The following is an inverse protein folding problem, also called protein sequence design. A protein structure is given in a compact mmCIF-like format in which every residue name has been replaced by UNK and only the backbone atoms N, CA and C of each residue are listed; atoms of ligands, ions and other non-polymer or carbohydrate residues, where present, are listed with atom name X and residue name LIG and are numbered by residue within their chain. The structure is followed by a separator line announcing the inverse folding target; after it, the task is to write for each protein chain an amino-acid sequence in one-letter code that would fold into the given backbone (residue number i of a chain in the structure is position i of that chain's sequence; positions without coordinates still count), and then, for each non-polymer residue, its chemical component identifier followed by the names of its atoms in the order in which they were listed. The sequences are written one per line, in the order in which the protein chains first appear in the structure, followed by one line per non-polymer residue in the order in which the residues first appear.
data_IF_748372417683
#
_entry.id   IF_748372417683
#
_cell.length_a   1.000
_cell.length_b   1.000
_cell.length_c   1.000
_cell.angle_alpha   90.00
_cell.angle_beta   90.00
_cell.angle_gamma   90.00
#
_symmetry.space_group_name_H-M   'P 1'
#
loop_
_entity.id
_entity.type
_entity.pdbx_description
1 polymer ?
#
# COMPACT_ATOMS: atom_id res chain seq x y z
N UNK A 1 -35.02 -5.80 8.82
CA UNK A 1 -35.62 -4.49 9.76
C UNK A 1 -35.58 -3.09 9.49
N UNK A 2 -34.20 -2.80 9.15
CA UNK A 2 -34.04 -1.23 8.47
C UNK A 2 -34.51 -0.80 7.38
N UNK A 3 -34.88 -1.73 6.06
CA UNK A 3 -35.05 -1.08 4.96
C UNK A 3 -36.53 -0.67 4.75
N UNK A 4 -37.22 -1.44 6.09
CA UNK A 4 -38.86 -1.01 6.28
C UNK A 4 -39.06 0.41 7.20
N UNK A 5 -37.48 1.10 7.41
CA UNK A 5 -37.50 2.32 7.95
C UNK A 5 -37.11 3.68 7.14
N UNK A 6 -36.97 3.26 5.93
CA UNK A 6 -36.44 4.10 5.12
C UNK A 6 -37.94 4.52 4.53
N UNK A 7 -38.52 3.87 4.39
CA UNK A 7 -40.14 3.23 3.23
C UNK A 7 -40.84 4.24 3.75
N UNK A 8 -40.82 4.47 5.67
CA UNK A 8 -41.49 5.04 6.68
C UNK A 8 -41.49 6.36 7.02
N UNK A 9 -39.82 6.99 7.13
CA UNK A 9 -39.63 8.09 7.47
C UNK A 9 -38.45 8.74 6.22
N UNK A 10 -38.50 8.62 4.81
CA UNK A 10 -37.66 9.26 3.69
C UNK A 10 -36.48 9.19 4.18
N UNK A 11 -35.41 8.24 5.16
CA UNK A 11 -34.49 8.73 5.92
C UNK A 11 -33.44 7.64 4.71
N UNK A 12 -32.60 8.20 4.22
CA UNK A 12 -31.35 7.88 4.01
C UNK A 12 -30.43 7.84 4.68
N UNK A 13 -29.35 6.62 4.62
CA UNK A 13 -28.36 6.24 5.57
C UNK A 13 -27.71 5.37 5.24
N UNK A 14 -26.09 5.11 6.34
CA UNK A 14 -26.02 4.15 6.49
C UNK A 14 -25.78 3.18 7.54
N UNK A 15 -25.01 2.15 7.89
CA UNK A 15 -24.71 1.46 9.47
C UNK A 15 -23.73 0.40 8.93
N UNK A 16 -22.21 0.67 9.52
CA UNK A 16 -21.53 0.16 9.58
C UNK A 16 -21.54 -0.16 10.84
N UNK A 17 -20.82 -1.75 11.45
CA UNK A 17 -20.27 -2.28 12.41
C UNK A 17 -19.37 -3.20 12.31
N UNK A 18 -18.44 -2.98 12.75
CA UNK A 18 -16.83 -3.35 12.69
C UNK A 18 -16.32 -3.97 14.05
N UNK A 19 -15.50 -4.99 14.31
CA UNK A 19 -14.75 -5.42 15.18
C UNK A 19 -13.86 -4.63 15.73
N UNK A 20 -14.17 -4.41 17.22
CA UNK A 20 -13.55 -3.08 18.12
C UNK A 20 -11.69 -3.71 18.17
N UNK A 21 -11.77 -5.37 18.40
CA UNK A 21 -10.84 -5.32 18.56
C UNK A 21 -10.17 -6.81 17.73
N UNK A 22 -8.97 -7.56 17.43
CA UNK A 22 -8.43 -8.72 16.69
C UNK A 22 -9.48 -9.50 17.05
N UNK A 23 -10.04 -9.78 18.51
CA UNK A 23 -10.22 -11.23 18.83
C UNK A 23 -11.79 -11.45 18.84
N UNK A 24 -12.71 -9.95 18.27
CA UNK A 24 -13.92 -10.01 18.36
C UNK A 24 -13.97 -11.37 16.80
N UNK A 25 -15.22 -11.79 16.95
CA UNK A 25 -15.61 -13.38 16.06
C UNK A 25 -17.25 -12.76 15.22
N UNK A 26 -17.52 -11.94 15.51
CA UNK A 26 -19.19 -11.41 14.81
C UNK A 26 -19.14 -10.82 13.56
N UNK A 27 -19.48 -11.66 12.74
CA UNK A 27 -19.51 -10.71 11.37
C UNK A 27 -19.55 -9.45 11.68
N UNK A 28 -18.89 -8.59 10.55
CA UNK A 28 -19.34 -7.11 10.80
C UNK A 28 -20.50 -7.16 10.11
N UNK A 29 -21.34 -5.86 10.42
CA UNK A 29 -22.55 -5.74 10.30
C UNK A 29 -22.60 -4.86 8.59
N UNK A 30 -22.60 -4.77 7.49
CA UNK A 30 -22.81 -3.52 6.56
C UNK A 30 -24.20 -2.97 5.84
N UNK A 31 -24.78 -1.76 5.83
CA UNK A 31 -25.46 -1.75 5.36
C UNK A 31 -25.70 -0.22 4.66
N UNK A 32 -26.16 -0.23 3.54
CA UNK A 32 -26.33 1.63 2.79
C UNK A 32 -27.56 1.19 2.11
N UNK A 33 -28.51 2.69 2.16
CA UNK A 33 -29.23 2.57 1.03
C UNK A 33 -28.87 3.40 0.00
N UNK A 34 -29.47 3.52 -1.43
CA UNK A 34 -29.16 3.05 -2.71
C UNK A 34 -28.46 4.44 -3.03
N UNK A 35 -29.23 5.23 -2.71
CA UNK A 35 -28.74 7.00 -2.53
C UNK A 35 -27.54 7.39 -2.05
N UNK A 36 -26.62 6.54 -0.71
CA UNK A 36 -25.70 6.50 -0.13
C UNK A 36 -24.90 6.08 -0.85
N UNK A 37 -25.12 4.62 -0.84
CA UNK A 37 -24.17 3.95 -1.83
C UNK A 37 -23.43 4.41 -3.18
N UNK A 38 -24.34 5.65 -4.28
CA UNK A 38 -24.17 6.22 -5.19
C UNK A 38 -23.27 7.23 -4.67
N UNK A 39 -23.43 8.31 -3.56
CA UNK A 39 -22.91 9.35 -3.20
C UNK A 39 -21.52 8.54 -2.69
N UNK A 40 -21.63 7.67 -1.91
CA UNK A 40 -19.92 7.06 -1.59
C UNK A 40 -18.99 6.69 -2.64
N UNK A 41 -20.12 5.91 -3.98
CA UNK A 41 -18.71 5.47 -4.84
C UNK A 41 -18.57 7.08 -5.76
N UNK A 42 -19.82 7.84 -6.28
CA UNK A 42 -19.46 8.65 -6.72
C UNK A 42 -18.51 10.12 -6.79
N UNK A 43 -18.92 10.21 -4.84
CA UNK A 43 -18.31 11.52 -4.12
C UNK A 43 -17.39 11.27 -3.74
N UNK A 44 -16.79 10.27 -2.95
CA UNK A 44 -16.10 9.81 -1.91
C UNK A 44 -15.07 9.31 -2.99
N UNK A 45 -15.38 8.78 -4.08
CA UNK A 45 -14.27 7.66 -5.11
C UNK A 45 -14.04 6.66 -4.63
N UNK A 46 -15.04 5.76 -3.79
CA UNK A 46 -14.70 4.83 -3.02
C UNK A 46 -15.75 3.73 -3.12
N UNK A 47 -15.50 2.62 -3.15
CA UNK A 47 -16.33 1.57 -2.95
C UNK A 47 -17.17 1.13 -1.71
N UNK A 48 -18.52 1.08 -1.38
CA UNK A 48 -19.28 0.71 0.04
C UNK A 48 -18.66 -0.31 1.13
N UNK A 49 -17.87 -1.04 0.58
CA UNK A 49 -17.53 -2.36 0.81
C UNK A 49 -15.57 -1.95 1.47
N UNK A 50 -15.63 -0.99 0.69
CA UNK A 50 -13.99 -0.33 1.20
C UNK A 50 -13.88 0.57 1.86
N UNK A 51 -14.89 1.17 2.02
CA UNK A 51 -15.39 2.42 3.11
C UNK A 51 -15.43 1.24 4.75
N UNK A 52 -16.22 0.11 4.40
CA UNK A 52 -16.50 -0.79 5.82
C UNK A 52 -14.97 -1.07 6.54
N UNK A 53 -14.21 -1.82 5.45
CA UNK A 53 -12.35 -2.11 5.66
C UNK A 53 -12.05 -1.06 6.33
N UNK A 54 -11.86 0.25 5.66
CA UNK A 54 -10.81 1.19 5.92
C UNK A 54 -11.77 1.66 7.76
N UNK A 55 -12.55 1.69 7.96
CA UNK A 55 -13.49 1.70 9.35
C UNK A 55 -13.16 1.31 9.96
N UNK A 56 -12.85 -0.69 9.83
CA UNK A 56 -12.62 -1.68 10.77
C UNK A 56 -11.15 -1.39 10.87
N UNK A 57 -10.36 -1.49 9.78
CA UNK A 57 -8.79 -1.41 9.79
C UNK A 57 -8.23 0.30 10.74
N UNK A 58 -9.10 1.38 11.04
CA UNK A 58 -8.92 2.24 11.99
C UNK A 58 -8.88 1.83 13.13
N UNK A 59 -10.03 1.42 13.44
CA UNK A 59 -11.07 0.76 14.79
C UNK A 59 -9.78 0.13 15.34
N UNK A 60 -9.49 -1.31 14.71
CA UNK A 60 -8.45 -2.44 15.22
C UNK A 60 -7.28 -1.76 15.40
N UNK A 61 -6.68 -1.03 14.26
CA UNK A 61 -4.91 -0.99 14.55
C UNK A 61 -4.84 1.01 14.85
N UNK A 62 -5.34 1.62 15.03
CA UNK A 62 -5.67 2.84 14.44
C UNK A 62 -4.53 3.42 13.55
N UNK A 63 -4.73 2.56 12.22
CA UNK A 63 -3.96 3.00 11.65
C UNK A 63 -4.96 3.27 10.10
N UNK A 64 -4.67 4.96 9.62
CA UNK A 64 -5.64 5.42 8.58
C UNK A 64 -5.22 5.98 7.36
N UNK A 65 -3.97 4.70 7.05
CA UNK A 65 -3.13 5.55 6.10
C UNK A 65 -3.19 4.33 4.84
N UNK A 66 -3.48 3.14 5.45
CA UNK A 66 -3.35 1.64 4.14
C UNK A 66 -4.23 1.50 2.73
N UNK A 67 -5.35 2.27 3.03
CA UNK A 67 -6.79 1.47 2.13
C UNK A 67 -6.81 2.97 1.32
N UNK A 68 -6.10 3.79 1.22
CA UNK A 68 -6.33 4.43 -0.45
C UNK A 68 -5.55 3.45 -1.29
N UNK A 69 -6.28 3.30 -2.71
CA UNK A 69 -5.08 3.56 -3.59
C UNK A 69 -4.54 4.50 -3.50
N UNK A 70 -3.22 3.84 -2.88
CA UNK A 70 -2.19 5.47 -3.08
C UNK A 70 -2.40 6.21 -4.27
N UNK A 71 -2.55 7.64 -4.01
CA UNK A 71 -2.54 8.21 -5.06
C UNK A 71 -1.53 7.46 -5.64
N UNK A 72 -1.19 7.37 -7.20
CA UNK A 72 0.00 6.38 -7.75
C UNK A 72 1.57 7.35 -7.82
N UNK A 73 1.39 8.56 -7.21
CA UNK A 73 2.44 9.26 -6.79
C UNK A 73 2.88 8.52 -5.57
N UNK A 74 2.62 7.70 -4.96
CA UNK A 74 3.16 7.15 -3.37
C UNK A 74 2.90 5.84 -3.63
N UNK A 75 2.87 5.39 -4.47
CA UNK A 75 3.10 3.62 -4.66
C UNK A 75 4.95 3.26 -4.33
N UNK A 76 5.25 2.34 -3.23
CA UNK A 76 6.68 2.09 -3.72
C UNK A 76 7.00 1.95 -4.73
N UNK A 77 8.49 2.64 -5.14
CA UNK A 77 8.73 1.94 -6.38
C UNK A 77 9.68 1.04 -5.95
N UNK A 78 9.42 -0.07 -6.08
CA UNK A 78 10.49 -1.46 -5.76
C UNK A 78 11.43 -1.72 -7.30
N UNK A 79 10.81 -1.24 -8.39
CA UNK A 79 11.49 -1.19 -9.57
C UNK A 79 12.72 -0.55 -9.65
N UNK A 80 12.95 0.79 -8.94
CA UNK A 80 13.47 1.64 -8.51
C UNK A 80 14.07 1.78 -7.24
N UNK A 81 14.05 0.62 -6.69
CA UNK A 81 14.36 0.85 -5.23
C UNK A 81 15.49 1.92 -4.75
N UNK A 82 16.41 1.53 -4.94
CA UNK A 82 18.00 2.17 -4.92
C UNK A 82 17.47 3.56 -5.24
N UNK A 83 17.17 4.58 -6.30
CA UNK A 83 16.50 5.63 -6.23
C UNK A 83 15.67 6.23 -5.45
N UNK A 84 14.17 5.56 -5.69
CA UNK A 84 13.07 6.07 -5.11
C UNK A 84 12.99 5.98 -3.63
N UNK A 85 13.63 4.92 -3.11
CA UNK A 85 13.31 4.04 -1.44
C UNK A 85 14.90 4.69 -0.86
N UNK A 86 16.18 4.03 -1.57
CA UNK A 86 16.97 4.06 -0.52
C UNK A 86 17.55 5.44 -0.45
N UNK A 87 17.70 6.30 -2.06
CA UNK A 87 18.76 7.31 -2.02
C UNK A 87 17.51 8.63 -1.91
N UNK A 88 16.47 8.29 -1.91
CA UNK A 88 14.87 9.70 -1.68
C UNK A 88 14.36 9.50 -0.86
N UNK A 89 14.40 8.06 0.40
CA UNK A 89 14.05 8.51 1.74
C UNK A 89 14.74 7.79 2.95
N UNK A 90 16.51 7.38 2.62
CA UNK A 90 16.94 7.45 3.27
C UNK A 90 17.18 6.15 4.13
N UNK A 91 16.25 5.07 3.40
CA UNK A 91 15.99 3.51 4.30
C UNK A 91 16.63 2.53 3.14
N UNK A 92 16.90 1.65 3.71
CA UNK A 92 17.56 0.18 3.12
C UNK A 92 17.12 -0.65 3.99
N UNK A 93 16.84 -1.41 3.46
CA UNK A 93 16.15 -3.48 3.83
C UNK A 93 17.56 -4.05 3.84
N UNK A 94 18.33 -4.15 5.01
CA UNK A 94 19.37 -4.95 4.96
C UNK A 94 18.69 -6.40 5.53
N UNK A 95 19.89 -7.66 4.92
CA UNK A 95 19.86 -8.75 4.89
C UNK A 95 18.57 -9.59 4.38
N UNK A 96 18.43 -8.78 3.36
CA UNK A 96 17.35 -9.22 2.31
C UNK A 96 17.20 -11.41 1.97
N UNK A 97 16.30 -11.80 2.58
CA UNK A 97 17.05 -13.50 2.33
C UNK A 97 16.52 -14.25 0.28
N UNK A 98 15.97 -13.16 0.04
CA UNK A 98 15.17 -14.32 -1.07
C UNK A 98 16.63 -13.49 -2.44
N UNK A 99 17.05 -14.25 -2.90
CA UNK A 99 17.90 -14.12 -4.02
C UNK A 99 17.63 -13.38 -5.07
N UNK A 100 18.59 -12.10 -4.85
CA UNK A 100 18.27 -11.51 -5.99
C UNK A 100 18.21 -9.97 -5.82
N UNK A 101 17.52 -9.05 -6.56
CA UNK A 101 17.17 -7.75 -5.75
C UNK A 101 15.80 -7.73 -4.63
N UNK A 102 15.94 -6.66 -4.12
CA UNK A 102 14.45 -6.25 -3.30
C UNK A 102 13.08 -6.20 -3.93
N UNK A 103 12.31 -6.86 -3.93
CA UNK A 103 11.41 -6.74 -4.80
C UNK A 103 9.87 -6.09 -4.20
N UNK A 104 8.52 -5.47 -5.10
CA UNK A 104 7.75 -5.50 -4.42
C UNK A 104 7.16 -7.13 -3.37
N UNK A 105 6.24 -6.65 -2.22
CA UNK A 105 6.23 -7.79 -1.58
C UNK A 105 4.92 -8.70 -2.20
N UNK A 106 4.43 -7.87 -3.22
CA UNK A 106 2.86 -8.44 -3.84
C UNK A 106 3.70 -9.67 -4.75
N UNK A 107 5.05 -9.56 -5.09
CA UNK A 107 6.05 -10.40 -6.28
C UNK A 107 6.46 -11.00 -5.36
N UNK A 108 6.74 -11.38 -4.26
CA UNK A 108 7.14 -12.50 -3.25
C UNK A 108 6.12 -13.66 -3.46
N UNK A 109 6.88 -14.67 -4.46
CA UNK A 109 6.27 -15.89 -4.44
C UNK A 109 5.96 -16.86 -2.75
N UNK A 110 4.90 -17.24 -2.66
CA UNK A 110 4.30 -17.93 -1.94
C UNK A 110 5.61 -18.76 -0.97
N UNK A 111 6.32 -19.56 -1.67
CA UNK A 111 7.31 -20.92 -1.40
C UNK A 111 8.47 -20.08 -0.77
N UNK A 112 8.57 -18.88 -1.08
CA UNK A 112 9.58 -17.71 -0.34
C UNK A 112 9.27 -16.88 0.59
N UNK A 113 7.67 -17.02 1.07
CA UNK A 113 7.55 -16.28 2.22
C UNK A 113 7.58 -16.38 3.58
N UNK A 114 8.03 -18.14 3.60
CA UNK A 114 8.11 -18.39 4.82
C UNK A 114 9.69 -17.86 5.76
N UNK A 115 10.96 -18.27 4.36
CA UNK A 115 11.94 -17.57 4.57
C UNK A 115 12.23 -16.50 4.79
N UNK A 116 11.31 -15.53 4.05
CA UNK A 116 11.20 -13.78 4.45
C UNK A 116 10.63 -14.05 5.76
N UNK A 117 9.42 -14.07 6.26
CA UNK A 117 9.09 -14.83 7.47
C UNK A 117 10.01 -14.65 8.61
N UNK A 118 10.38 -16.32 8.94
CA UNK A 118 11.77 -16.35 9.66
C UNK A 118 12.82 -15.32 9.55
N UNK A 119 13.30 -14.43 8.08
CA UNK A 119 14.20 -13.75 8.60
C UNK A 119 13.70 -12.10 9.14
N UNK A 120 12.62 -11.85 9.06
CA UNK A 120 12.01 -11.00 9.75
C UNK A 120 11.90 -10.68 11.51
N UNK A 121 11.83 -12.42 11.25
CA UNK A 121 11.09 -12.97 13.26
C UNK A 121 12.79 -12.91 13.70
N UNK A 122 13.76 -13.12 13.29
CA UNK A 122 15.20 -13.58 13.67
C UNK A 122 15.85 -12.10 13.61
N UNK A 123 15.22 -10.92 12.89
CA UNK A 123 15.84 -9.39 12.97
C UNK A 123 16.90 -9.58 11.90
N UNK A 124 17.06 -10.77 11.10
CA UNK A 124 18.19 -11.43 10.25
C UNK A 124 17.67 -9.79 8.82
N UNK A 125 16.36 -9.85 8.55
CA UNK A 125 15.82 -8.83 7.64
C UNK A 125 15.16 -7.44 8.33
N UNK A 126 15.58 -6.37 8.07
CA UNK A 126 15.00 -5.51 8.62
C UNK A 126 15.57 -3.95 8.43
N UNK A 127 14.34 -3.02 8.38
CA UNK A 127 14.68 -1.55 7.50
C UNK A 127 15.16 -1.04 8.55
N UNK A 128 16.58 -0.20 8.20
CA UNK A 128 17.66 0.61 8.42
C UNK A 128 17.57 1.73 7.93
N UNK A 129 17.55 2.40 9.06
CA UNK A 129 17.93 4.46 8.51
C UNK A 129 19.08 4.38 8.07
N UNK A 130 19.60 5.19 7.06
CA UNK A 130 20.76 5.64 6.90
C UNK A 130 21.52 7.08 7.55
N UNK A 131 22.43 6.77 7.92
CA UNK A 131 23.44 8.05 7.85
C UNK A 131 23.38 8.70 6.79
N UNK A 132 23.57 10.05 6.43
CA UNK A 132 23.62 11.20 5.72
C UNK A 132 25.19 10.53 4.86
N UNK A 133 26.13 10.50 5.90
CA UNK A 133 27.42 10.01 5.25
C UNK A 133 27.22 8.35 3.94
N UNK A 134 26.70 7.66 4.83
CA UNK A 134 26.38 6.18 4.14
C UNK A 134 25.58 6.04 3.40
N UNK A 135 24.47 7.36 3.05
CA UNK A 135 23.23 7.57 2.07
C UNK A 135 24.28 8.38 0.84
N UNK A 136 25.44 9.50 1.03
CA UNK A 136 26.11 10.12 0.07
C UNK A 136 27.18 8.95 -0.62
N UNK A 137 27.49 7.76 0.31
CA UNK A 137 28.65 6.91 -0.88
C UNK A 137 27.76 5.92 -1.29
N UNK A 138 26.88 5.60 -0.36
CA UNK A 138 25.83 4.76 -1.75
C UNK A 138 25.28 5.31 -3.10
N UNK A 139 25.08 6.63 -3.05
CA UNK A 139 24.79 7.54 -4.25
C UNK A 139 25.79 7.41 -5.01
N UNK A 140 27.29 8.04 -4.36
CA UNK A 140 28.07 7.33 -5.58
C UNK A 140 28.73 6.52 -6.29
N UNK A 141 28.44 5.47 -5.25
CA UNK A 141 28.72 4.26 -5.74
C UNK A 141 27.68 3.71 -6.72
N UNK A 142 26.29 4.19 -6.48
CA UNK A 142 25.16 3.73 -7.75
C UNK A 142 25.48 4.58 -8.82
N UNK A 143 25.52 5.73 -8.65
CA UNK A 143 25.99 6.67 -10.02
C UNK A 143 27.25 5.83 -11.02
N UNK A 144 28.07 5.66 -9.74
CA UNK A 144 29.68 5.24 -10.51
C UNK A 144 29.40 3.37 -11.46
N UNK A 145 28.94 2.70 -10.91
CA UNK A 145 28.46 1.52 -10.86
C UNK A 145 27.10 1.56 -12.33
N UNK A 146 26.40 2.77 -12.96
CA UNK A 146 25.44 3.19 -13.62
C UNK A 146 26.63 3.66 -14.90
N UNK A 147 28.10 4.14 -14.21
CA UNK A 147 28.35 4.74 -15.52
C UNK A 147 29.58 3.99 -16.40
N UNK A 148 29.39 2.43 -15.57
CA UNK A 148 30.23 1.54 -15.93
C UNK A 148 29.27 0.71 -16.60
N UNK A 149 27.88 0.64 -17.16
CA UNK A 149 27.06 0.12 -17.96
C UNK A 149 26.07 -0.75 -17.31
N UNK A 150 26.36 -0.96 -15.61
CA UNK A 150 25.45 -1.46 -15.06
C UNK A 150 23.98 -1.15 -14.95
N UNK A 151 22.70 -1.63 -15.42
CA UNK A 151 21.61 -1.13 -14.83
C UNK A 151 20.80 -1.12 -13.36
N UNK A 152 21.24 0.05 -12.72
CA UNK A 152 21.20 1.17 -11.40
C UNK A 152 20.00 0.75 -11.48
N UNK A 153 19.45 2.12 -12.60
CA UNK A 153 18.68 3.08 -12.41
C UNK A 153 17.78 2.47 -13.53
N UNK A 154 16.02 2.14 -13.24
CA UNK A 154 15.45 2.34 -14.67
C UNK A 154 14.99 3.40 -15.05
N UNK A 155 15.00 3.74 -16.63
CA UNK A 155 14.13 5.09 -16.98
C UNK A 155 12.76 4.98 -16.51
N UNK A 156 12.17 6.07 -16.00
CA UNK A 156 10.22 6.46 -15.90
C UNK A 156 9.78 5.88 -17.06
N UNK A 157 8.92 5.52 -17.40
CA UNK A 157 7.72 5.00 -18.30
C UNK A 157 7.01 6.20 -18.29
N UNK A 158 7.29 7.18 -18.93
CA UNK A 158 6.39 8.55 -19.38
C UNK A 158 5.08 7.89 -19.90
N UNK A 159 4.14 7.87 -19.43
CA UNK A 159 2.57 7.43 -20.16
C UNK A 159 2.42 8.02 -21.52
N UNK A 160 3.00 6.89 -22.39
CA UNK A 160 2.52 7.52 -23.56
C UNK A 160 0.87 7.98 -23.82
N UNK A 161 0.85 9.45 -24.09
CA UNK A 161 0.08 10.33 -24.44
C UNK A 161 -0.91 9.47 -25.72
N UNK A 162 -2.15 8.84 -25.15
CA UNK A 162 -3.02 8.45 -26.04
C UNK A 162 -3.45 9.68 -27.03
N UNK A 163 -3.10 9.85 -28.37
CA UNK A 163 -3.39 10.74 -29.25
C UNK A 163 -4.82 10.18 -29.66
N UNK A 164 -5.48 10.74 -28.72
CA UNK A 164 -7.28 10.50 -29.45
C UNK A 164 -6.93 10.92 -31.01
N UNK A 165 -7.43 10.55 -31.46
CA UNK A 165 -7.37 10.45 -33.09
C UNK A 165 -8.93 11.14 -33.26
N UNK A 166 -9.70 11.65 -33.46
CA UNK A 166 -10.97 11.97 -34.20
C UNK A 166 -11.90 11.14 -35.10
#
# INVERSE_FOLDING_TARGET
QWTGLCVQTGLEGFYIAVHGTVEDLSEPKVFFTEKVEKFICNVLGIEPCHLALRLESWVVSGIGSFIFPLAPHEAMNYINYKKQIMEKLGVALHGWPIPGRVCNPSKVKQTKLEKLLDALKEEKCKWVRLTPQELATRIADNKARQAQGEQIYQPCRCPTRHENIT
#
